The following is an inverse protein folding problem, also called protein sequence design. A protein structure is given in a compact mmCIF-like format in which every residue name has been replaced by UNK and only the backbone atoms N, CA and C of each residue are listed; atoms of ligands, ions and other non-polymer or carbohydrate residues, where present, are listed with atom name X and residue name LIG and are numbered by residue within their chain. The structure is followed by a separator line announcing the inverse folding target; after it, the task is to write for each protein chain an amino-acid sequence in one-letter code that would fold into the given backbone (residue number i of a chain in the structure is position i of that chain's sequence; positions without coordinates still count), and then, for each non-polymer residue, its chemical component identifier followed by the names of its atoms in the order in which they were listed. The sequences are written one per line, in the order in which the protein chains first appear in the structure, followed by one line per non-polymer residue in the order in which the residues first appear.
data_IF_596377786393
#
_entry.id   IF_596377786393
#
_cell.length_a   1.000
_cell.length_b   1.000
_cell.length_c   1.000
_cell.angle_alpha   90.00
_cell.angle_beta   90.00
_cell.angle_gamma   90.00
#
_symmetry.space_group_name_H-M   'P 1'
#
loop_
_entity.id
_entity.type
_entity.pdbx_description
1 polymer ?
#
# COMPACT_ATOMS: atom_id res chain seq x y z
N UNK A 1 34.57 -4.24 2.68
CA UNK A 1 34.14 -2.72 2.93
C UNK A 1 33.70 -2.36 1.65
N UNK A 2 34.22 -1.64 0.70
CA UNK A 2 34.02 -1.46 -0.48
C UNK A 2 32.71 -1.76 -1.46
N UNK A 3 32.04 -3.13 -1.13
CA UNK A 3 31.10 -3.98 -1.74
C UNK A 3 29.69 -3.05 -0.98
N UNK A 4 29.65 -3.72 0.38
CA UNK A 4 28.74 -3.19 1.50
C UNK A 4 28.39 -1.87 1.00
N UNK A 5 29.37 -1.20 1.52
CA UNK A 5 29.49 0.36 1.14
C UNK A 5 28.76 0.61 -0.38
N UNK A 6 28.84 0.22 -1.21
CA UNK A 6 28.34 0.15 -2.55
C UNK A 6 26.81 -0.42 -2.63
N UNK A 7 26.66 -1.37 -2.13
CA UNK A 7 25.56 -1.85 -1.55
C UNK A 7 24.12 -1.06 -0.82
N UNK A 8 25.05 -0.34 0.23
CA UNK A 8 24.22 0.78 0.97
C UNK A 8 23.64 2.18 -0.06
N UNK A 9 25.09 2.58 -0.70
CA UNK A 9 24.43 3.87 -1.31
C UNK A 9 24.24 3.46 -2.56
N UNK A 10 23.43 1.95 -3.51
CA UNK A 10 22.13 1.66 -4.21
C UNK A 10 21.05 1.83 -3.18
N UNK A 11 20.71 1.27 -2.22
CA UNK A 11 19.65 1.62 -1.31
C UNK A 11 19.02 2.52 -1.02
N UNK A 12 20.04 3.42 -0.58
CA UNK A 12 19.79 4.67 -0.30
C UNK A 12 19.62 5.63 -1.46
N UNK A 13 20.23 5.62 -2.78
CA UNK A 13 19.80 6.23 -4.12
C UNK A 13 18.58 5.91 -4.69
N UNK A 14 18.45 4.51 -4.75
CA UNK A 14 17.05 4.18 -5.18
C UNK A 14 15.75 4.25 -4.33
N UNK A 15 16.02 4.41 -2.97
CA UNK A 15 15.20 5.23 -1.82
C UNK A 15 14.64 6.23 -2.25
N UNK A 16 16.05 7.07 -2.07
CA UNK A 16 15.33 8.94 -2.46
C UNK A 16 15.18 8.95 -3.99
N UNK A 17 15.54 8.01 -5.18
CA UNK A 17 14.88 8.88 -6.42
C UNK A 17 13.34 8.18 -6.24
N UNK A 18 13.21 6.83 -5.68
CA UNK A 18 11.92 6.18 -6.14
C UNK A 18 10.87 7.01 -5.18
N UNK A 19 10.96 7.46 -4.12
CA UNK A 19 9.90 8.61 -3.43
C UNK A 19 10.23 9.85 -4.08
N UNK A 20 11.26 10.32 -4.36
CA UNK A 20 10.97 11.69 -5.40
C UNK A 20 10.11 11.39 -6.81
N UNK A 21 9.99 10.45 -7.11
CA UNK A 21 9.36 10.01 -8.74
C UNK A 21 7.75 9.96 -7.86
N UNK A 22 7.35 9.19 -7.10
CA UNK A 22 6.13 8.88 -6.81
C UNK A 22 5.72 9.89 -5.65
N UNK A 23 6.29 10.97 -5.32
CA UNK A 23 5.76 11.98 -4.54
C UNK A 23 5.76 13.24 -5.62
N UNK A 24 6.39 13.31 -7.13
CA UNK A 24 6.19 14.02 -8.13
C UNK A 24 4.80 13.79 -8.81
N UNK A 25 4.79 12.27 -9.20
CA UNK A 25 3.70 12.04 -9.61
C UNK A 25 2.37 12.18 -8.80
N UNK A 26 2.45 12.11 -7.54
CA UNK A 26 1.19 11.86 -6.27
C UNK A 26 0.75 13.45 -7.27
N UNK A 27 1.44 14.48 -6.55
CA UNK A 27 1.46 15.96 -6.43
C UNK A 27 0.73 16.17 -8.27
N UNK A 28 1.64 15.89 -9.30
CA UNK A 28 0.50 16.31 -10.42
C UNK A 28 -0.53 15.48 -10.54
N UNK A 29 -0.95 14.04 -9.57
CA UNK A 29 -2.21 13.72 -10.10
C UNK A 29 -3.39 14.42 -8.98
N UNK A 30 -2.54 14.76 -8.06
CA UNK A 30 -3.49 15.86 -7.15
C UNK A 30 -3.43 17.31 -7.78
N UNK A 31 -2.72 18.18 -8.28
CA UNK A 31 -2.91 19.63 -8.74
C UNK A 31 -3.80 18.62 -10.25
N UNK A 32 -3.89 17.65 -11.06
CA UNK A 32 -4.58 18.01 -12.33
C UNK A 32 -6.00 17.44 -11.68
N UNK A 33 -6.24 16.67 -10.44
CA UNK A 33 -7.80 16.57 -9.81
C UNK A 33 -8.68 18.23 -9.60
N UNK A 34 -7.60 18.60 -8.88
CA UNK A 34 -7.71 19.92 -8.55
C UNK A 34 -8.28 20.77 -9.97
N UNK A 35 -7.34 20.99 -11.14
CA UNK A 35 -7.84 21.83 -12.28
C UNK A 35 -9.07 21.10 -12.60
N UNK A 36 -9.20 20.05 -12.93
CA UNK A 36 -10.88 19.35 -13.26
C UNK A 36 -11.98 20.12 -12.68
N UNK A 37 -11.76 20.55 -11.65
CA UNK A 37 -13.06 21.06 -10.31
C UNK A 37 -12.90 22.70 -10.68
N UNK A 38 -11.74 23.06 -11.79
CA UNK A 38 -11.55 24.56 -12.38
C UNK A 38 -11.01 25.59 -11.57
N UNK A 39 -10.06 24.89 -10.19
CA UNK A 39 -8.96 25.34 -9.85
C UNK A 39 -7.79 26.04 -10.59
N UNK A 40 -7.07 26.99 -10.46
CA UNK A 40 -6.11 27.28 -10.99
C UNK A 40 -4.81 26.16 -10.59
N UNK A 41 -4.28 25.97 -11.80
CA UNK A 41 -3.01 25.17 -11.44
C UNK A 41 -1.94 25.80 -10.93
N UNK A 42 -1.58 25.45 -9.59
CA UNK A 42 -0.06 25.80 -9.12
C UNK A 42 0.77 24.46 -9.66
N UNK A 43 1.74 25.21 -10.99
CA UNK A 43 3.07 24.20 -11.04
C UNK A 43 3.55 23.40 -9.78
N UNK A 44 3.53 23.57 -9.05
CA UNK A 44 4.44 23.05 -7.72
C UNK A 44 3.28 23.65 -6.41
N UNK A 45 3.30 22.51 -5.57
CA UNK A 45 2.21 22.52 -3.97
C UNK A 45 3.06 21.52 -3.49
N UNK A 46 4.19 22.73 -2.33
CA UNK A 46 4.66 21.80 -1.59
C UNK A 46 4.40 21.13 -0.98
N UNK A 47 2.37 21.41 -0.30
CA UNK A 47 2.10 20.25 0.29
C UNK A 47 1.59 18.67 -0.31
N UNK A 48 1.21 19.30 -1.51
CA UNK A 48 0.89 17.73 -2.05
C UNK A 48 2.21 17.09 -2.15
N UNK A 49 2.84 17.62 -2.64
CA UNK A 49 4.27 17.14 -2.81
C UNK A 49 4.94 16.05 -0.92
N UNK A 50 5.41 17.34 -0.46
CA UNK A 50 5.24 16.16 1.15
C UNK A 50 4.34 15.69 1.44
N UNK A 51 3.06 15.74 1.54
CA UNK A 51 1.99 14.37 1.32
C UNK A 51 2.24 13.13 0.88
N UNK A 52 2.73 13.25 -0.79
CA UNK A 52 2.87 12.22 -1.46
C UNK A 52 4.72 11.97 -0.87
N UNK A 53 5.62 12.30 -0.88
CA UNK A 53 6.83 11.82 0.27
C UNK A 53 6.35 10.79 1.10
N UNK A 54 5.51 11.35 2.18
CA UNK A 54 5.23 10.30 3.34
C UNK A 54 4.50 9.08 2.72
N UNK A 55 3.45 9.18 2.06
CA UNK A 55 2.39 8.10 1.37
C UNK A 55 3.16 7.32 0.68
N UNK A 56 4.40 7.66 -0.26
CA UNK A 56 5.38 6.69 -0.98
C UNK A 56 6.10 5.86 0.19
N UNK A 57 6.86 6.53 1.08
CA UNK A 57 7.82 6.06 2.01
C UNK A 57 7.45 4.13 1.74
N UNK A 58 6.21 3.98 1.97
CA UNK A 58 6.25 2.54 2.59
C UNK A 58 6.30 1.32 1.73
N UNK A 59 5.71 1.96 0.52
CA UNK A 59 5.63 1.42 -0.78
C UNK A 59 7.02 1.20 -1.65
N UNK A 60 7.81 2.74 -1.51
CA UNK A 60 9.44 2.46 -2.21
C UNK A 60 10.21 1.27 -0.90
N UNK A 61 9.88 1.62 0.42
CA UNK A 61 10.82 -0.09 0.61
C UNK A 61 10.52 -1.19 0.02
N UNK A 62 9.47 -1.48 0.07
CA UNK A 62 8.62 -2.59 -0.36
C UNK A 62 9.32 -3.35 -1.66
N UNK A 63 9.30 -1.84 -2.44
CA UNK A 63 9.62 -2.36 -4.18
C UNK A 63 11.42 -2.32 -4.28
N UNK A 64 12.29 -1.68 -3.47
CA UNK A 64 13.28 -1.22 -3.39
C UNK A 64 13.73 -2.71 -2.88
N UNK A 65 13.14 -3.21 -1.34
CA UNK A 65 13.64 -4.90 -1.47
C UNK A 65 13.37 -5.87 -2.86
N UNK A 66 12.29 -5.92 -3.46
CA UNK A 66 12.36 -6.34 -4.54
C UNK A 66 13.68 -6.34 -5.69
N UNK A 67 13.48 -5.01 -5.70
CA UNK A 67 14.62 -4.55 -6.62
C UNK A 67 15.93 -5.42 -6.31
N UNK A 68 16.20 -4.82 -5.49
CA UNK A 68 17.65 -5.52 -4.93
C UNK A 68 18.01 -6.83 -4.71
N UNK A 69 16.47 -7.71 -4.56
CA UNK A 69 16.63 -9.01 -4.65
C UNK A 69 17.30 -9.48 -6.07
N UNK A 70 16.27 -8.67 -7.03
CA UNK A 70 16.74 -8.79 -8.81
C UNK A 70 18.41 -8.86 -8.90
N UNK A 71 18.54 -7.56 -8.76
CA UNK A 71 19.43 -7.12 -8.37
C UNK A 71 20.69 -8.25 -8.14
N UNK A 72 21.10 -9.10 -6.97
CA UNK A 72 21.44 -9.90 -6.88
C UNK A 72 21.08 -11.27 -7.60
N UNK A 73 20.26 -11.64 -8.28
CA UNK A 73 20.22 -12.16 -8.99
C UNK A 73 20.90 -12.15 -10.17
N UNK A 74 21.01 -11.30 -10.47
CA UNK A 74 21.71 -10.81 -12.26
C UNK A 74 23.20 -10.73 -11.87
N UNK A 75 23.58 -10.20 -10.31
CA UNK A 75 25.22 -10.40 -10.45
C UNK A 75 25.79 -10.85 -8.93
N UNK A 76 25.36 -12.46 -8.85
CA UNK A 76 26.07 -13.29 -7.95
C UNK A 76 27.57 -13.13 -7.34
N UNK A 77 28.05 -12.20 -7.19
CA UNK A 77 29.14 -11.96 -6.64
C UNK A 77 28.80 -11.48 -5.39
N UNK A 78 29.94 -12.73 -4.25
CA UNK A 78 30.21 -12.79 -2.86
C UNK A 78 28.57 -12.46 -2.40
N UNK A 79 27.46 -13.74 -2.42
CA UNK A 79 25.85 -14.23 -1.94
C UNK A 79 25.87 -13.89 -0.52
N UNK A 80 26.88 -14.11 -0.01
CA UNK A 80 26.78 -14.18 1.65
C UNK A 80 26.93 -12.83 2.19
N UNK A 81 27.48 -11.94 1.59
CA UNK A 81 27.80 -10.68 2.42
C UNK A 81 26.22 -9.32 1.63
N UNK A 82 26.25 -10.01 0.23
CA UNK A 82 25.07 -9.27 -0.16
C UNK A 82 23.38 -10.07 0.73
N UNK A 83 23.42 -10.91 0.99
CA UNK A 83 22.43 -11.57 1.73
C UNK A 83 22.14 -10.76 3.07
N UNK A 84 23.44 -10.65 3.96
CA UNK A 84 23.39 -10.18 5.16
C UNK A 84 23.16 -8.74 5.46
N UNK A 85 23.35 -7.88 4.01
CA UNK A 85 23.01 -6.07 3.96
C UNK A 85 22.25 -6.10 3.24
N UNK A 86 21.25 -7.32 2.49
CA UNK A 86 19.49 -7.11 2.45
C UNK A 86 18.97 -7.38 3.20
N UNK A 87 19.05 -8.36 4.44
CA UNK A 87 18.79 -8.96 5.22
C UNK A 87 18.56 -7.71 6.49
N UNK A 88 19.65 -7.08 6.41
CA UNK A 88 19.77 -5.54 7.63
C UNK A 88 18.73 -4.63 7.04
N UNK A 89 19.54 -4.24 5.57
CA UNK A 89 18.44 -3.05 5.05
C UNK A 89 16.89 -3.54 5.20
N UNK A 90 16.04 -4.44 5.12
CA UNK A 90 15.03 -5.18 5.05
C UNK A 90 14.73 -4.88 6.24
N UNK A 91 15.12 -5.69 7.65
CA UNK A 91 14.78 -5.31 8.70
C UNK A 91 14.41 -3.59 9.58
N UNK A 92 15.55 -3.10 8.84
CA UNK A 92 15.78 -1.62 8.92
C UNK A 92 14.26 -1.34 8.46
N UNK A 93 13.88 -1.28 7.19
CA UNK A 93 12.73 -0.80 6.48
C UNK A 93 11.49 -1.23 7.29
N UNK A 94 11.13 -2.68 7.88
CA UNK A 94 10.01 -3.42 8.80
C UNK A 94 10.25 -2.86 10.14
N UNK A 95 10.94 -2.66 10.95
CA UNK A 95 10.79 -2.26 12.32
C UNK A 95 11.18 -1.34 12.81
N UNK A 96 11.74 -0.40 11.42
CA UNK A 96 12.07 1.03 11.78
C UNK A 96 11.21 1.96 10.73
N UNK A 97 12.22 1.93 9.96
CA UNK A 97 11.89 3.19 8.53
C UNK A 97 9.97 3.45 8.21
N UNK A 98 9.50 2.21 8.17
CA UNK A 98 7.94 2.12 8.11
C UNK A 98 7.15 2.61 8.93
N UNK A 99 7.19 1.79 10.13
CA UNK A 99 6.25 2.06 11.18
C UNK A 99 6.51 4.00 11.88
N UNK A 100 8.15 4.31 11.46
CA UNK A 100 8.05 5.44 11.70
C UNK A 100 7.40 7.07 11.25
N UNK A 101 7.52 6.72 9.60
CA UNK A 101 6.77 7.17 8.46
C UNK A 101 5.50 7.51 8.80
N UNK A 102 4.92 5.75 8.76
CA UNK A 102 3.04 5.88 9.88
C UNK A 102 2.99 6.53 11.08
N UNK A 103 3.86 6.89 11.84
CA UNK A 103 3.11 7.25 12.98
C UNK A 103 3.72 9.53 12.15
N UNK A 104 4.28 9.31 11.17
CA UNK A 104 4.49 11.07 10.87
C UNK A 104 3.30 11.22 9.99
N UNK A 105 2.78 10.58 9.08
CA UNK A 105 1.75 10.29 8.44
C UNK A 105 0.30 10.98 9.26
N UNK A 106 0.38 10.11 10.51
CA UNK A 106 -0.93 10.01 11.39
C UNK A 106 -0.76 11.91 11.97
N UNK A 107 0.27 12.10 12.35
CA UNK A 107 0.80 13.72 12.68
C UNK A 107 0.10 14.99 11.57
N UNK A 108 0.72 14.39 10.73
CA UNK A 108 0.74 15.35 9.92
C UNK A 108 -0.86 15.39 9.01
N UNK A 109 -1.51 14.79 8.96
CA UNK A 109 -3.27 14.34 8.82
C UNK A 109 -3.64 15.02 9.77
N UNK A 110 -3.57 15.11 10.98
CA UNK A 110 -4.03 15.44 12.16
C UNK A 110 -4.05 16.73 12.29
N UNK A 111 -3.15 17.99 11.93
CA UNK A 111 -3.05 18.65 12.21
C UNK A 111 -3.91 19.61 10.73
N UNK A 112 -3.42 18.65 9.50
CA UNK A 112 -4.09 19.20 8.29
C UNK A 112 -5.70 19.37 7.52
N UNK A 113 -6.47 18.53 8.18
CA UNK A 113 -7.89 18.31 8.36
C UNK A 113 -8.68 19.52 8.87
N UNK A 114 -7.84 20.35 9.46
CA UNK A 114 -8.26 21.59 9.85
C UNK A 114 -8.39 22.42 8.66
N UNK A 115 -7.74 22.63 7.82
CA UNK A 115 -7.94 23.25 6.84
C UNK A 115 -8.12 22.75 5.05
N UNK A 116 -8.63 21.56 5.17
CA UNK A 116 -9.38 21.19 3.49
C UNK A 116 -10.66 22.27 3.94
N UNK A 117 -10.84 23.28 3.01
CA UNK A 117 -12.22 23.53 2.46
C UNK A 117 -12.61 22.45 1.27
N UNK A 118 -13.55 21.75 2.01
CA UNK A 118 -13.87 20.72 0.66
C UNK A 118 -14.27 21.71 -0.77
N UNK A 119 -13.71 21.68 -1.98
CA UNK A 119 -14.21 22.20 -2.70
C UNK A 119 -15.06 21.32 -3.94
N UNK A 120 -16.22 20.93 -3.48
CA UNK A 120 -17.56 20.40 -3.84
C UNK A 120 -17.70 21.04 -5.67
N UNK A 121 -17.77 20.39 -6.58
CA UNK A 121 -18.39 21.33 -7.84
C UNK A 121 -19.57 21.49 -7.82
N UNK A 122 -20.39 23.00 -8.13
CA UNK A 122 -21.44 23.42 -7.88
C UNK A 122 -21.87 22.97 -9.49
N UNK A 123 -23.14 22.62 -9.24
CA UNK A 123 -23.73 22.63 -10.37
C UNK A 123 -24.09 21.29 -10.97
N UNK A 124 -23.74 20.19 -10.84
CA UNK A 124 -24.00 18.55 -10.98
C UNK A 124 -24.62 17.57 -10.31
N UNK A 125 -25.26 17.07 -10.60
CA UNK A 125 -26.04 15.94 -10.13
C UNK A 125 -24.84 14.44 -9.50
N UNK A 126 -24.85 13.95 -8.33
CA UNK A 126 -24.35 13.17 -8.04
C UNK A 126 -24.86 11.98 -7.30
N UNK A 127 -25.36 11.03 -7.82
CA UNK A 127 -25.64 9.75 -7.19
C UNK A 127 -24.68 9.08 -6.21
N UNK A 128 -25.95 9.03 -5.01
CA UNK A 128 -24.98 8.02 -4.09
C UNK A 128 -26.12 6.85 -3.56
N UNK A 129 -25.90 6.44 -2.44
CA UNK A 129 -26.29 5.42 -1.73
C UNK A 129 -28.12 5.29 -1.65
N UNK A 130 -28.31 6.32 -1.18
CA UNK A 130 -29.82 6.76 -0.71
C UNK A 130 -30.70 8.01 -1.96
N UNK A 131 -30.07 8.24 -2.86
CA UNK A 131 -30.44 9.45 -3.91
C UNK A 131 -28.99 9.79 -4.73
N UNK A 132 -29.79 10.89 -5.36
CA UNK A 132 -28.75 11.99 -6.19
C UNK A 132 -28.98 13.37 -5.57
N UNK A 133 -27.86 13.84 -5.09
CA UNK A 133 -27.90 15.31 -4.73
C UNK A 133 -27.36 16.49 -5.79
N UNK A 134 -27.67 17.40 -5.71
CA UNK A 134 -27.66 18.47 -6.95
C UNK A 134 -27.30 19.66 -5.92
N UNK A 135 -26.05 19.83 -6.14
CA UNK A 135 -25.57 21.65 -4.89
C UNK A 135 -25.57 22.72 -6.05
N UNK A 136 -26.72 23.55 -5.32
CA UNK A 136 -26.54 24.99 -6.64
C UNK A 136 -25.74 25.69 -5.97
N UNK A 137 -25.11 26.24 -4.47
CA UNK A 137 -23.85 27.06 -4.20
C UNK A 137 -23.38 26.16 -2.81
N UNK A 138 -21.71 26.17 -2.81
CA UNK A 138 -21.47 25.68 -1.50
C UNK A 138 -20.85 27.06 -1.08
N UNK A 139 -20.81 27.08 0.46
CA UNK A 139 -20.24 28.28 0.86
C UNK A 139 -19.08 27.83 1.13
N UNK A 140 -18.09 29.09 1.83
CA UNK A 140 -16.50 29.04 1.82
C UNK A 140 -16.87 28.53 3.44
N UNK A 141 -17.46 27.94 4.23
CA UNK A 141 -18.34 26.99 5.38
C UNK A 141 -17.95 25.93 4.87
N UNK A 142 -17.82 24.88 3.93
CA UNK A 142 -18.26 24.04 3.42
C UNK A 142 -19.30 23.26 3.20
N UNK A 143 -20.32 24.41 3.50
CA UNK A 143 -22.31 23.71 3.57
C UNK A 143 -22.55 24.10 2.03
N UNK A 144 -23.66 23.36 1.80
CA UNK A 144 -23.94 23.14 0.21
C UNK A 144 -25.67 23.29 0.44
N UNK A 145 -25.97 24.42 -0.23
CA UNK A 145 -27.61 24.00 -0.58
C UNK A 145 -27.88 23.45 -2.00
N UNK A 146 -28.90 23.07 -2.28
CA UNK A 146 -29.41 21.81 -3.16
C UNK A 146 -30.45 21.39 -3.68
N UNK A 147 -30.54 20.76 -4.27
CA UNK A 147 -31.92 19.38 -4.14
C UNK A 147 -31.43 17.80 -3.93
N UNK A 148 -32.13 17.27 -3.23
CA UNK A 148 -32.00 15.83 -2.91
C UNK A 148 -33.18 15.06 -3.44
N UNK A 149 -32.62 13.65 -4.65
CA UNK A 149 -33.41 13.37 -5.19
C UNK A 149 -34.02 11.81 -4.75
N UNK A 150 -34.75 11.47 -3.90
CA UNK A 150 -34.97 10.49 -2.99
C UNK A 150 -34.94 9.53 -4.30
N UNK A 151 -34.22 8.25 -4.25
CA UNK A 151 -34.46 7.45 -5.22
C UNK A 151 -34.40 6.08 -4.46
N UNK A 152 -34.52 6.05 -3.03
CA UNK A 152 -34.33 4.60 -1.98
C UNK A 152 -35.61 4.67 -1.30
N UNK A 153 -36.38 5.76 -1.32
CA UNK A 153 -37.55 6.29 -0.65
C UNK A 153 -37.09 6.44 1.15
N UNK A 154 -35.83 6.57 1.67
CA UNK A 154 -35.37 6.79 2.70
C UNK A 154 -36.19 7.97 3.27
N UNK A 155 -36.40 8.80 2.60
CA UNK A 155 -37.67 10.16 3.57
C UNK A 155 -39.13 9.59 3.69
N UNK A 156 -39.30 8.33 3.01
CA UNK A 156 -40.55 7.65 3.23
C UNK A 156 -41.39 7.87 1.86
N UNK A 157 -41.16 8.29 0.73
CA UNK A 157 -41.41 8.43 -0.62
C UNK A 157 -40.46 8.58 -1.53
N UNK A 158 -40.54 7.34 -2.65
CA UNK A 158 -39.62 7.04 -3.64
C UNK A 158 -40.25 8.59 -4.35
N UNK A 159 -38.86 8.69 -5.27
CA UNK A 159 -39.26 9.84 -6.38
C UNK A 159 -39.08 11.48 -5.49
N UNK A 160 -39.28 11.73 -4.28
CA UNK A 160 -39.12 12.97 -3.64
C UNK A 160 -37.97 13.74 -3.63
N UNK A 161 -38.72 14.86 -4.13
CA UNK A 161 -37.24 15.70 -4.26
C UNK A 161 -37.15 16.83 -3.04
N UNK A 162 -36.36 17.03 -2.67
CA UNK A 162 -36.15 18.10 -1.14
C UNK A 162 -35.27 18.61 -1.45
N UNK A 163 -35.56 19.98 -1.32
CA UNK A 163 -34.66 21.02 -0.79
C UNK A 163 -33.28 20.82 0.38
N UNK A 164 -32.37 21.12 0.01
CA UNK A 164 -31.50 21.02 1.24
C UNK A 164 -30.91 22.51 1.18
N UNK A 165 -30.82 22.57 2.42
CA UNK A 165 -30.18 24.34 3.18
C UNK A 165 -29.07 23.82 3.61
N UNK A 166 -27.86 24.35 3.65
CA UNK A 166 -26.85 24.44 4.65
C UNK A 166 -26.79 22.98 5.12
N UNK A 167 -26.30 22.11 4.07
CA UNK A 167 -25.92 20.47 4.36
C UNK A 167 -24.47 20.70 4.53
N UNK A 168 -23.45 20.26 4.88
CA UNK A 168 -22.38 19.70 5.47
C UNK A 168 -21.94 19.13 4.31
N UNK A 169 -21.27 19.20 3.13
CA UNK A 169 -20.95 18.05 1.68
C UNK A 169 -19.60 17.51 2.11
N UNK A 170 -20.28 15.92 2.73
CA UNK A 170 -19.25 14.83 3.21
C UNK A 170 -18.52 14.51 1.86
N UNK A 171 -17.63 14.80 1.43
CA UNK A 171 -16.66 14.73 0.90
C UNK A 171 -15.77 13.43 0.80
N UNK A 172 -15.62 12.78 1.80
CA UNK A 172 -14.97 11.51 1.88
C UNK A 172 -14.75 10.40 1.91
N UNK A 173 -15.53 10.13 0.72
CA UNK A 173 -16.41 8.86 -0.21
C UNK A 173 -15.89 9.53 -1.42
N UNK A 174 -15.23 10.36 -1.89
CA UNK A 174 -14.57 11.18 -3.15
C UNK A 174 -12.98 11.09 -2.98
N UNK A 175 -12.27 10.99 -1.59
CA UNK A 175 -10.95 10.94 -2.10
C UNK A 175 -9.87 9.62 -2.15
N UNK A 176 -9.10 10.05 -3.02
CA UNK A 176 -8.15 11.20 -3.28
C UNK A 176 -8.67 12.15 -3.93
N UNK A 177 -9.75 12.04 -5.10
CA UNK A 177 -10.70 13.15 -5.87
C UNK A 177 -10.89 14.32 -5.18
N UNK A 178 -10.85 15.48 -5.94
CA UNK A 178 -11.38 16.39 -5.25
C UNK A 178 -12.96 16.25 -5.25
N UNK A 179 -13.49 15.83 -6.19
CA UNK A 179 -14.96 15.17 -6.74
C UNK A 179 -15.38 13.88 -6.89
N UNK A 180 -16.61 13.28 -6.63
CA UNK A 180 -17.21 12.00 -6.62
C UNK A 180 -17.52 11.86 -7.91
N UNK A 181 -17.63 12.82 -8.68
CA UNK A 181 -17.58 12.81 -10.48
C UNK A 181 -16.02 12.37 -11.08
N UNK A 182 -15.29 13.11 -10.41
CA UNK A 182 -14.04 13.03 -11.17
C UNK A 182 -13.39 11.28 -11.39
N UNK A 183 -13.86 11.22 -9.87
CA UNK A 183 -13.75 9.82 -9.30
C UNK A 183 -14.22 8.92 -10.31
N UNK A 184 -15.37 8.76 -10.30
CA UNK A 184 -16.72 7.67 -11.62
C UNK A 184 -16.01 8.42 -12.82
N UNK A 185 -15.65 9.02 -13.19
CA UNK A 185 -15.12 9.65 -14.67
C UNK A 185 -13.96 9.57 -15.13
N UNK A 186 -13.03 9.21 -14.19
CA UNK A 186 -11.53 8.73 -14.35
C UNK A 186 -11.55 7.40 -13.73
N UNK A 187 -12.18 7.00 -13.54
CA UNK A 187 -12.19 5.07 -13.31
C UNK A 187 -10.52 4.94 -13.83
N UNK A 188 -9.47 4.46 -13.06
CA UNK A 188 -8.10 3.80 -13.90
C UNK A 188 -8.64 2.89 -14.75
N UNK A 189 -8.22 2.42 -15.66
CA UNK A 189 -7.86 0.42 -16.18
C UNK A 189 -7.99 -0.06 -15.16
N UNK A 190 -8.49 -1.32 -15.56
CA UNK A 190 -8.45 -2.71 -14.24
C UNK A 190 -6.98 -2.94 -14.16
N UNK A 191 -5.96 -2.98 -15.12
CA UNK A 191 -4.67 -2.87 -14.90
C UNK A 191 -4.08 -2.29 -13.83
N UNK A 192 -4.51 -0.96 -13.23
CA UNK A 192 -3.74 0.20 -12.31
C UNK A 192 -4.61 -0.72 -10.74
N UNK A 193 -6.35 -0.18 -11.30
CA UNK A 193 -7.10 -0.29 -10.11
C UNK A 193 -7.24 -1.54 -9.32
N UNK A 194 -6.47 -2.93 -10.25
CA UNK A 194 -6.22 -3.98 -8.84
C UNK A 194 -4.81 -3.81 -8.24
N UNK A 195 -3.80 -3.52 -8.81
CA UNK A 195 -2.88 -3.11 -7.93
C UNK A 195 -3.10 -1.96 -6.65
N UNK A 196 -3.15 -1.25 -6.90
CA UNK A 196 -3.58 0.06 -6.18
C UNK A 196 -4.77 -0.26 -5.37
N UNK A 197 -5.68 -1.30 -5.21
CA UNK A 197 -6.54 -1.78 -4.26
C UNK A 197 -6.00 -2.72 -3.09
N UNK A 198 -5.08 -3.81 -3.99
CA UNK A 198 -3.93 -4.13 -2.86
C UNK A 198 -3.31 -3.20 -2.02
N UNK A 199 -2.94 -2.62 -2.60
CA UNK A 199 -1.58 -1.09 -2.28
C UNK A 199 -2.32 -1.07 -0.89
N UNK A 200 -3.51 -0.13 -1.20
CA UNK A 200 -4.40 0.74 -0.15
C UNK A 200 -5.09 -0.04 1.00
N UNK A 201 -5.60 -1.34 0.87
CA UNK A 201 -5.36 -2.29 1.69
C UNK A 201 -4.75 -2.80 2.76
N UNK A 202 -3.63 -2.88 1.89
CA UNK A 202 -2.61 -3.03 2.82
C UNK A 202 -1.90 -2.22 3.34
N UNK A 203 -1.44 -0.60 3.00
CA UNK A 203 -1.64 0.64 3.84
C UNK A 203 -2.59 0.97 4.66
N UNK A 204 -3.79 1.01 4.62
CA UNK A 204 -4.88 0.83 5.45
C UNK A 204 -4.54 -0.31 7.30
N UNK A 205 -4.46 -1.53 6.86
CA UNK A 205 -4.02 -2.83 7.77
C UNK A 205 -2.71 -2.20 8.50
N UNK A 206 -1.27 -1.70 7.74
CA UNK A 206 -0.47 -1.44 8.43
C UNK A 206 -0.75 -0.01 9.25
N UNK A 207 -1.23 0.76 8.55
CA UNK A 207 -2.19 2.56 9.41
C UNK A 207 -2.48 1.65 11.01
N UNK A 208 -3.81 0.93 10.69
CA UNK A 208 -4.31 -0.20 12.11
C UNK A 208 -3.23 -0.63 13.05
N UNK A 209 -2.65 -1.99 12.37
CA UNK A 209 -1.55 -1.79 13.21
C UNK A 209 -0.64 -1.30 13.67
N UNK A 210 -0.26 -0.45 13.23
CA UNK A 210 0.88 0.66 13.63
C UNK A 210 -0.04 1.28 14.93
N UNK A 211 -1.03 1.64 15.02
CA UNK A 211 -1.86 2.26 16.14
C UNK A 211 -2.14 1.73 17.35
N UNK A 212 -2.38 0.42 16.67
CA UNK A 212 -2.53 -0.40 18.05
C UNK A 212 -1.37 -0.90 19.03
N UNK A 213 -0.18 -0.63 18.62
CA UNK A 213 0.99 -0.58 19.39
C UNK A 213 1.78 -1.75 18.53
N UNK A 214 3.11 -1.81 19.53
CA UNK A 214 3.55 -2.49 18.87
C UNK A 214 3.73 -4.25 18.40
N UNK A 215 2.81 -5.12 19.40
CA UNK A 215 2.87 -6.28 18.77
C UNK A 215 1.42 -6.85 17.91
N UNK A 216 0.95 -5.56 17.32
CA UNK A 216 0.23 -5.44 16.39
C UNK A 216 0.75 -4.96 15.00
N UNK A 217 1.92 -4.38 15.29
CA UNK A 217 2.41 -3.65 14.49
C UNK A 217 4.05 -5.16 13.81
N UNK A 218 4.37 -5.85 14.89
CA UNK A 218 5.19 -7.21 15.06
C UNK A 218 4.22 -8.20 13.75
N UNK A 219 3.01 -8.44 14.45
CA UNK A 219 1.84 -9.18 13.30
C UNK A 219 2.10 -8.92 12.31
N UNK A 220 1.47 -7.58 11.70
CA UNK A 220 1.60 -7.33 10.38
C UNK A 220 3.08 -7.56 9.83
N UNK A 221 4.37 -6.85 10.65
CA UNK A 221 5.78 -7.15 9.70
C UNK A 221 6.11 -8.73 9.73
N UNK A 222 5.44 -9.47 10.16
CA UNK A 222 5.53 -10.90 9.88
C UNK A 222 5.38 -11.01 8.41
N UNK A 223 4.63 -9.90 7.35
CA UNK A 223 4.58 -10.06 5.75
C UNK A 223 6.07 -9.70 5.38
N UNK A 224 6.71 -8.32 5.49
CA UNK A 224 7.85 -8.58 5.91
C UNK A 224 8.74 -9.69 5.98
N UNK A 225 8.97 -10.00 6.94
CA UNK A 225 9.56 -11.09 6.41
C UNK A 225 9.85 -12.55 5.88
N UNK A 226 8.46 -12.61 5.73
CA UNK A 226 7.80 -13.36 4.23
C UNK A 226 8.45 -13.04 3.08
N UNK A 227 8.30 -11.94 2.87
CA UNK A 227 8.70 -10.93 2.12
C UNK A 227 10.33 -11.07 1.47
N UNK A 228 11.17 -10.91 2.83
CA UNK A 228 12.58 -11.12 2.39
C UNK A 228 13.26 -12.68 2.41
N UNK A 229 12.28 -13.57 2.64
CA UNK A 229 12.88 -14.86 2.66
C UNK A 229 12.30 -15.40 1.55
N UNK A 230 11.43 -14.24 -0.07
CA UNK A 230 11.32 -14.73 -0.98
C UNK A 230 13.16 -14.68 -1.78
N UNK A 231 13.82 -14.24 -1.10
CA UNK A 231 15.02 -14.19 -1.61
C UNK A 231 15.54 -15.47 -1.69
N UNK A 232 15.14 -16.85 -0.98
CA UNK A 232 15.79 -18.00 -0.83
C UNK A 232 15.19 -18.84 -2.63
N UNK A 233 14.34 -18.48 -3.31
CA UNK A 233 13.73 -18.69 -4.80
C UNK A 233 14.56 -18.37 -6.14
N UNK A 234 15.52 -17.57 -5.47
CA UNK A 234 16.32 -17.31 -6.60
C UNK A 234 17.33 -18.46 -6.85
N UNK A 235 17.28 -19.28 -6.01
CA UNK A 235 18.46 -21.23 -6.44
C UNK A 235 17.50 -21.90 -7.17
N UNK A 236 16.62 -21.50 -7.34
CA UNK A 236 15.21 -22.60 -8.39
C UNK A 236 15.74 -23.26 -9.77
N UNK A 237 16.10 -22.42 -10.32
CA UNK A 237 16.52 -22.79 -11.79
C UNK A 237 18.27 -21.82 -12.31
N UNK A 238 18.72 -22.94 -13.16
CA UNK A 238 20.33 -22.81 -13.76
C UNK A 238 19.87 -21.34 -13.80
N UNK A 239 18.32 -20.70 -15.04
CA UNK A 239 18.33 -19.64 -15.77
C UNK A 239 17.95 -18.61 -14.97
N UNK A 240 18.79 -17.38 -15.10
CA UNK A 240 18.59 -15.83 -14.61
C UNK A 240 17.06 -15.55 -14.57
N UNK A 241 16.65 -15.76 -16.03
CA UNK A 241 15.44 -15.04 -16.17
C UNK A 241 14.13 -15.89 -14.90
N UNK A 242 14.50 -17.09 -15.21
CA UNK A 242 13.56 -17.89 -14.18
C UNK A 242 13.60 -17.72 -13.11
N UNK A 243 14.81 -17.57 -12.63
CA UNK A 243 14.89 -17.25 -11.19
C UNK A 243 14.23 -15.41 -10.76
N UNK A 244 14.18 -14.81 -11.61
CA UNK A 244 13.67 -13.08 -11.38
C UNK A 244 12.03 -13.99 -11.43
N UNK A 245 11.68 -14.58 -12.60
CA UNK A 245 10.11 -14.38 -12.30
C UNK A 245 9.68 -15.45 -11.42
N UNK A 246 10.61 -16.39 -10.74
CA UNK A 246 10.02 -16.98 -9.58
C UNK A 246 9.81 -16.25 -8.80
N UNK A 247 11.51 -15.01 -8.19
CA UNK A 247 10.84 -13.78 -6.80
C UNK A 247 9.96 -13.24 -7.10
N UNK A 248 10.00 -12.81 -8.61
CA UNK A 248 8.66 -11.93 -8.28
C UNK A 248 7.07 -12.37 -7.91
N UNK A 249 6.68 -14.00 -8.84
CA UNK A 249 5.81 -14.51 -8.97
C UNK A 249 5.75 -15.17 -6.97
N UNK A 250 6.41 -15.29 -6.37
CA UNK A 250 6.23 -15.52 -4.93
C UNK A 250 6.45 -14.37 -4.02
N UNK A 251 6.90 -13.29 -4.44
CA UNK A 251 6.53 -11.81 -3.86
C UNK A 251 5.16 -11.34 -3.89
N UNK A 252 4.56 -11.56 -5.10
CA UNK A 252 3.19 -11.13 -5.58
C UNK A 252 2.14 -11.74 -4.74
N UNK A 253 2.51 -13.24 -5.02
CA UNK A 253 2.08 -14.35 -4.01
C UNK A 253 1.56 -13.81 -2.13
N UNK A 254 2.71 -13.26 -1.50
CA UNK A 254 2.89 -13.37 -0.59
C UNK A 254 1.56 -11.51 -0.32
N UNK A 255 2.18 -10.68 -1.14
CA UNK A 255 1.19 -10.05 -0.81
C UNK A 255 -0.38 -9.81 -1.39
N UNK A 256 -0.67 -10.33 -2.36
CA UNK A 256 -1.92 -11.18 -2.18
C UNK A 256 -2.71 -11.79 -1.45
N UNK A 257 -1.84 -13.30 -0.52
CA UNK A 257 -2.21 -13.86 0.54
C UNK A 257 -2.64 -12.99 1.80
N UNK A 258 -1.56 -11.96 1.84
CA UNK A 258 -1.67 -11.12 3.58
C UNK A 258 -3.02 -9.60 3.00
N UNK A 259 -3.50 -9.10 1.45
CA UNK A 259 -4.28 -8.86 0.96
C UNK A 259 -5.81 -9.44 1.37
N UNK A 260 -5.31 -11.09 0.73
CA UNK A 260 -6.93 -11.46 1.03
C UNK A 260 -7.13 -11.68 2.50
N UNK A 261 -6.36 -11.98 3.26
CA UNK A 261 -6.30 -11.91 4.87
C UNK A 261 -6.87 -10.47 5.73
N UNK A 262 -6.20 -9.27 5.01
CA UNK A 262 -6.29 -8.26 5.48
C UNK A 262 -8.20 -7.92 5.08
N UNK A 263 -8.52 -8.11 4.03
CA UNK A 263 -9.85 -7.62 3.28
C UNK A 263 -10.86 -9.04 3.97
N UNK A 264 -10.86 -9.91 4.62
CA UNK A 264 -11.59 -10.67 4.74
C UNK A 264 -12.36 -11.49 3.78
N UNK A 265 -11.53 -11.75 2.72
CA UNK A 265 -11.64 -12.52 1.87
C UNK A 265 -11.69 -14.20 1.94
N UNK A 266 -10.84 -14.52 3.10
CA UNK A 266 -10.24 -15.85 2.90
C UNK A 266 -12.06 -16.79 3.55
N UNK A 267 -11.89 -17.99 2.68
CA UNK A 267 -12.38 -18.93 2.97
C UNK A 267 -12.92 -19.21 5.02
N UNK A 268 -13.85 -19.69 5.11
CA UNK A 268 -14.57 -19.69 6.22
C UNK A 268 -14.07 -20.54 7.50
N UNK A 269 -13.08 -21.84 6.58
CA UNK A 269 -12.22 -22.18 7.49
C UNK A 269 -11.17 -21.79 8.09
N UNK A 270 -10.73 -20.50 7.81
CA UNK A 270 -9.31 -19.69 8.20
C UNK A 270 -10.46 -18.92 9.13
N UNK A 271 -10.90 -18.36 8.85
CA UNK A 271 -11.66 -17.61 9.69
C UNK A 271 -12.11 -18.01 11.03
N UNK A 272 -12.45 -19.40 11.16
CA UNK A 272 -12.78 -20.02 12.16
C UNK A 272 -11.60 -20.46 13.30
N UNK A 273 -10.33 -20.74 11.93
CA UNK A 273 -9.16 -21.49 12.30
C UNK A 273 -8.20 -19.89 13.30
N UNK A 274 -8.29 -18.60 12.68
CA UNK A 274 -7.79 -17.29 13.22
C UNK A 274 -8.61 -17.22 14.60
N UNK A 275 -9.85 -17.46 15.00
CA UNK A 275 -10.80 -17.25 16.31
C UNK A 275 -9.83 -18.43 17.52
N UNK A 276 -10.27 -19.52 16.80
CA UNK A 276 -9.05 -20.15 17.90
C UNK A 276 -7.88 -20.09 18.10
N UNK A 277 -6.74 -20.05 17.27
CA UNK A 277 -5.89 -19.06 17.45
C UNK A 277 -5.66 -18.36 18.19
N UNK A 278 -6.23 -16.94 18.35
CA UNK A 278 -6.41 -15.37 19.13
C UNK A 278 -6.56 -16.14 20.49
N UNK A 279 -7.45 -16.75 20.65
CA UNK A 279 -8.14 -17.41 22.17
C UNK A 279 -6.83 -18.30 22.60
N UNK A 280 -6.43 -19.00 22.16
CA UNK A 280 -5.41 -19.89 22.78
C UNK A 280 -3.90 -18.94 22.93
N UNK A 281 -3.60 -17.72 21.83
CA UNK A 281 -2.05 -17.39 21.92
C UNK A 281 -2.23 -15.86 22.53
N UNK A 282 -3.26 -15.41 22.48
CA UNK A 282 -3.61 -14.11 23.30
C UNK A 282 -3.33 -12.66 22.20
N UNK A 283 -2.85 -13.51 21.33
CA UNK A 283 -2.55 -12.15 19.89
C UNK A 283 -3.64 -11.88 18.91
N UNK A 284 -4.08 -10.65 18.81
CA UNK A 284 -5.10 -9.88 17.89
C UNK A 284 -5.19 -11.48 16.39
N UNK A 285 -3.74 -11.09 15.61
CA UNK A 285 -3.71 -11.68 14.46
C UNK A 285 -2.86 -12.96 14.28
N UNK A 286 -3.16 -13.96 15.26
CA UNK A 286 -1.78 -15.07 14.77
C UNK A 286 -1.76 -15.69 13.83
N UNK A 287 -3.20 -15.78 13.55
CA UNK A 287 -3.16 -17.03 11.62
C UNK A 287 -2.32 -16.06 10.87
N UNK A 288 -2.18 -14.44 10.80
CA UNK A 288 -1.51 -14.59 9.33
C UNK A 288 0.26 -14.56 9.91
N UNK A 289 0.31 -14.54 10.89
CA UNK A 289 2.10 -14.76 11.33
C UNK A 289 2.12 -16.34 11.27
N UNK A 290 1.60 -16.83 12.12
CA UNK A 290 1.41 -18.46 11.52
C UNK A 290 1.80 -18.68 9.70
N UNK A 291 0.71 -18.35 8.67
CA UNK A 291 0.95 -18.11 7.48
C UNK A 291 2.03 -17.97 7.19
N UNK A 292 2.87 -16.57 7.10
CA UNK A 292 3.78 -16.04 6.96
C UNK A 292 5.17 -16.88 7.04
N UNK A 293 4.95 -17.41 8.56
CA UNK A 293 6.09 -17.79 8.86
C UNK A 293 6.93 -19.17 8.39
N UNK A 294 5.24 -19.98 7.48
CA UNK A 294 5.35 -21.01 7.11
C UNK A 294 6.00 -20.44 5.71
N UNK A 295 5.42 -19.65 5.29
CA UNK A 295 5.95 -19.60 3.61
C UNK A 295 7.25 -18.72 4.19
N UNK A 296 7.88 -18.21 4.90
CA UNK A 296 9.34 -18.04 5.46
C UNK A 296 10.16 -19.15 5.10
N UNK A 297 9.44 -20.09 6.32
CA UNK A 297 10.60 -21.43 6.31
C UNK A 297 10.52 -22.13 5.04
N UNK A 298 9.45 -22.03 4.34
CA UNK A 298 9.28 -22.85 3.17
C UNK A 298 10.64 -22.10 2.37
N UNK A 299 10.00 -20.82 1.84
CA UNK A 299 11.57 -20.33 1.01
C UNK A 299 12.63 -20.51 1.23
N UNK A 300 13.14 -19.65 3.11
CA UNK A 300 14.21 -20.49 3.40
C UNK A 300 14.79 -22.20 2.79
N UNK A 301 14.12 -22.59 3.33
CA UNK A 301 14.62 -23.80 3.34
C UNK A 301 14.58 -24.53 1.79
N UNK A 302 13.96 -23.63 0.86
CA UNK A 302 13.98 -24.21 -0.46
C UNK A 302 15.53 -23.80 -0.62
N UNK A 303 15.72 -22.31 -0.43
CA UNK A 303 17.21 -21.75 -0.85
C UNK A 303 18.42 -22.55 0.23
N UNK A 304 18.14 -22.72 0.94
CA UNK A 304 18.88 -23.87 1.61
C UNK A 304 19.25 -25.55 1.19
N UNK A 305 18.77 -25.73 0.40
CA UNK A 305 18.32 -26.81 -0.06
C UNK A 305 18.96 -26.89 -1.28
N UNK A 306 18.59 -26.30 -2.22
CA UNK A 306 18.88 -25.52 -3.61
C UNK A 306 20.32 -25.23 -3.69
N UNK A 307 20.88 -24.38 -2.53
CA UNK A 307 21.76 -24.19 -2.60
C UNK A 307 23.26 -25.38 -2.15
N UNK A 308 22.84 -25.82 -1.25
CA UNK A 308 23.64 -27.21 -0.68
C UNK A 308 23.96 -28.01 -2.32
N UNK A 309 22.75 -28.44 -3.09
CA UNK A 309 22.54 -29.39 -4.43
C UNK A 309 23.44 -28.47 -5.13
N UNK A 310 23.58 -27.08 -5.60
CA UNK A 310 24.43 -26.60 -6.92
C UNK A 310 26.39 -26.86 -6.34
N UNK A 311 26.05 -26.51 -4.91
CA UNK A 311 27.34 -27.04 -4.47
C UNK A 311 27.79 -28.20 -4.85
N UNK A 312 27.42 -29.01 -4.55
CA UNK A 312 27.36 -30.84 -4.28
C UNK A 312 27.51 -30.82 -6.47
N UNK A 313 27.06 -30.07 -7.16
CA UNK A 313 26.78 -30.49 -8.72
C UNK A 313 28.33 -29.87 -9.70
N UNK A 314 28.77 -29.11 -8.58
CA UNK A 314 29.68 -28.38 -9.27
C UNK A 314 31.36 -29.03 -8.65
N UNK A 315 31.20 -29.73 -7.66
CA UNK A 315 32.29 -30.84 -7.48
C UNK A 315 32.36 -32.07 -8.01
N UNK A 316 31.06 -32.41 -8.64
CA UNK A 316 31.27 -33.53 -9.53
C UNK A 316 31.44 -33.23 -11.27
N UNK A 317 32.19 -32.39 -11.38
CA UNK A 317 32.11 -31.62 -12.64
C UNK A 317 33.50 -31.36 -12.89
N UNK A 318 34.50 -31.16 -11.87
CA UNK A 318 35.85 -31.03 -11.68
C UNK A 318 36.57 -32.55 -11.61
#
# INVERSE_FOLDING_TARGET
MKRALYFAIIYLAAMLVGTLIFATLFMFSCNLNMFVTGLPVSFFSLHFFMTGVLLSIPLVCILIQILLILYLVRHPKCQLISLIMYSVFGLLSWLFLIPMDLKLISRYESDDLLTRVETSSTGVFRKEANGVYYYTRIGEDGCADGLFFDTSGYLGQEGSVVPLFNLPVKNESAFPYSDILIKNSLLPSQLVTYPLSVYNALLTAAQYSASLGFLAWLAFASMGLALLAVYGTQFLSSWKLANVACVIISAVAVLVINYLYYMNIMPGIFKELAGKLSNFTGLKDPLIVLINLIISLLCIGIGIFMGIYRLKGVESEE
#
